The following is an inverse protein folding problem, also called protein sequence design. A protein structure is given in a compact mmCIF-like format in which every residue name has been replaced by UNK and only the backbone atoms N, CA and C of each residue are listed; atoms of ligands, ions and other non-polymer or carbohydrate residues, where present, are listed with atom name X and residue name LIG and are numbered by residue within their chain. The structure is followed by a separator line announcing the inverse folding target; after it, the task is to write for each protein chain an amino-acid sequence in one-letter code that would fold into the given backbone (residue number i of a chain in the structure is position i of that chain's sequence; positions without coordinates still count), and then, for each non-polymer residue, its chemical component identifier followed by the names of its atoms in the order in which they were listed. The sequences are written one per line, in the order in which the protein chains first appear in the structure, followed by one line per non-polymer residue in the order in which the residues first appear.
data_IF_909567645606
#
_entry.id   IF_909567645606
#
_cell.length_a   1.000
_cell.length_b   1.000
_cell.length_c   1.000
_cell.angle_alpha   90.00
_cell.angle_beta   90.00
_cell.angle_gamma   90.00
#
_symmetry.space_group_name_H-M   'P 1'
#
loop_
_entity.id
_entity.type
_entity.pdbx_description
1 polymer ?
#
# COMPACT_ATOMS: atom_id res chain seq x y z
N UNK A 1 24.55 -10.36 -11.76
CA UNK A 1 23.93 -10.28 -10.42
C UNK A 1 22.60 -9.53 -9.97
N UNK A 2 21.63 -10.43 -9.75
CA UNK A 2 20.77 -8.97 -9.58
C UNK A 2 21.25 -7.62 -8.65
N UNK A 3 21.00 -6.57 -9.03
CA UNK A 3 21.49 -5.37 -8.02
C UNK A 3 20.72 -5.82 -6.93
N UNK A 4 21.22 -5.55 -5.67
CA UNK A 4 20.85 -5.66 -4.14
C UNK A 4 19.74 -4.15 -4.04
N UNK A 5 18.11 -4.67 -3.68
CA UNK A 5 17.38 -3.87 -3.79
C UNK A 5 17.67 -3.28 -2.16
N UNK A 6 19.09 -3.67 -1.34
CA UNK A 6 18.87 -3.17 0.04
C UNK A 6 20.44 -2.94 -0.36
N UNK A 7 20.92 -1.38 0.11
CA UNK A 7 22.07 -0.27 -0.01
C UNK A 7 22.55 -0.79 0.71
N UNK A 8 23.96 -0.59 1.05
CA UNK A 8 24.87 -0.33 2.27
C UNK A 8 24.32 0.20 3.59
N UNK A 9 23.88 1.42 3.09
CA UNK A 9 23.55 2.07 4.56
C UNK A 9 22.32 1.81 5.22
N UNK A 10 21.80 0.67 4.59
CA UNK A 10 20.88 -0.03 5.08
C UNK A 10 20.45 -0.53 6.49
N UNK A 11 19.57 0.40 7.79
CA UNK A 11 19.48 -0.35 9.09
C UNK A 11 19.37 -2.06 8.72
N UNK A 12 20.44 -2.61 9.17
CA UNK A 12 20.30 -4.30 9.52
C UNK A 12 19.17 -4.60 10.08
N UNK A 13 17.95 -4.36 10.43
CA UNK A 13 16.89 -4.67 11.33
C UNK A 13 16.44 -6.13 10.18
N UNK A 14 15.23 -6.86 11.43
CA UNK A 14 15.34 -8.64 10.43
C UNK A 14 14.58 -8.22 9.48
N UNK A 15 13.20 -7.65 8.76
CA UNK A 15 13.16 -6.65 8.00
C UNK A 15 13.88 -6.52 6.79
N UNK A 16 14.95 -5.63 6.62
CA UNK A 16 15.87 -5.51 5.74
C UNK A 16 16.50 -6.81 5.22
N UNK A 17 16.94 -7.85 6.43
CA UNK A 17 17.72 -8.60 6.01
C UNK A 17 16.60 -9.63 5.36
N UNK A 18 15.30 -9.96 5.41
CA UNK A 18 14.98 -10.99 4.83
C UNK A 18 14.19 -10.01 3.36
N UNK A 19 14.46 -9.22 3.11
CA UNK A 19 14.47 -8.69 1.87
C UNK A 19 15.89 -8.41 1.12
N UNK A 20 16.90 -8.77 1.30
CA UNK A 20 18.65 -8.89 1.04
C UNK A 20 18.41 -9.98 -0.03
N UNK A 21 18.48 -10.09 -1.50
CA UNK A 21 18.28 -10.85 -2.24
C UNK A 21 16.86 -10.96 -3.25
N UNK A 22 15.82 -10.38 -2.54
CA UNK A 22 14.08 -10.26 -2.81
C UNK A 22 14.44 -9.31 -4.40
N UNK A 23 13.56 -9.76 -5.25
CA UNK A 23 13.14 -8.42 -6.06
C UNK A 23 11.89 -7.88 -5.39
N UNK A 24 12.08 -6.69 -4.89
CA UNK A 24 11.00 -5.90 -4.27
C UNK A 24 10.78 -4.77 -5.23
N UNK A 25 9.39 -4.27 -5.73
CA UNK A 25 9.35 -4.07 -6.81
C UNK A 25 8.15 -2.38 -6.06
N UNK A 26 8.10 -0.66 -6.69
CA UNK A 26 7.51 -0.52 -5.97
C UNK A 26 6.41 -0.03 -7.00
N UNK A 27 5.50 0.35 -7.04
CA UNK A 27 3.97 -0.11 -8.03
C UNK A 27 3.89 1.74 -7.95
N UNK A 28 4.88 2.56 -7.89
CA UNK A 28 4.43 4.18 -8.17
C UNK A 28 5.83 4.64 -8.90
N UNK A 29 5.09 5.82 -9.65
CA UNK A 29 6.23 6.64 -10.32
C UNK A 29 6.79 8.16 -9.32
N UNK A 30 6.23 7.95 -8.24
CA UNK A 30 6.46 8.83 -7.05
C UNK A 30 8.18 9.09 -6.60
N UNK A 31 8.68 10.47 -7.74
CA UNK A 31 10.17 9.96 -6.86
C UNK A 31 10.30 10.55 -5.45
N UNK A 32 9.62 11.08 -4.84
CA UNK A 32 9.76 11.24 -3.11
C UNK A 32 9.02 9.69 -2.38
N UNK A 33 8.77 9.20 -2.99
CA UNK A 33 8.49 7.36 -2.45
C UNK A 33 9.94 6.85 -2.56
N UNK A 34 10.25 7.08 -3.42
CA UNK A 34 11.41 6.33 -4.13
C UNK A 34 12.27 6.71 -3.60
N UNK A 35 12.68 8.14 -2.88
CA UNK A 35 14.26 8.80 -2.04
C UNK A 35 13.51 8.19 -0.84
N UNK A 36 12.57 8.36 0.01
CA UNK A 36 12.03 8.14 1.00
C UNK A 36 12.78 6.57 1.31
N UNK A 37 12.41 5.64 0.22
CA UNK A 37 12.76 4.50 0.18
C UNK A 37 14.34 4.44 0.31
N UNK A 38 14.64 5.13 -0.48
CA UNK A 38 16.26 4.87 -0.60
C UNK A 38 17.46 5.57 0.74
N UNK A 39 16.95 6.71 1.24
CA UNK A 39 17.22 6.97 2.59
C UNK A 39 17.77 6.38 3.63
N UNK A 40 16.39 5.18 3.22
CA UNK A 40 16.14 4.05 4.57
C UNK A 40 16.91 2.82 4.07
N UNK A 41 17.91 2.95 2.92
CA UNK A 41 18.28 1.78 2.17
C UNK A 41 18.25 0.42 1.36
N UNK A 42 16.70 0.90 0.66
CA UNK A 42 16.03 0.48 -0.24
C UNK A 42 15.80 0.88 -1.20
N UNK A 43 16.18 0.37 -2.20
CA UNK A 43 16.36 0.68 -3.82
C UNK A 43 15.72 -0.03 -4.55
N UNK A 44 14.09 -0.22 -4.86
CA UNK A 44 13.11 -1.12 -5.07
C UNK A 44 13.54 -0.99 -7.06
N UNK A 45 13.22 -2.10 -7.61
CA UNK A 45 12.43 -1.91 -8.95
C UNK A 45 11.04 -0.96 -8.95
N UNK A 46 11.18 -0.15 -9.82
CA UNK A 46 10.25 1.13 -9.99
C UNK A 46 9.05 0.49 -11.58
N UNK A 47 8.13 0.04 -10.81
CA UNK A 47 7.19 -0.77 -11.83
C UNK A 47 5.83 -0.01 -11.90
N UNK A 48 5.78 1.74 -12.02
CA UNK A 48 4.18 2.19 -11.60
C UNK A 48 3.07 1.28 -12.58
N UNK A 49 2.01 1.46 -11.33
CA UNK A 49 0.77 1.34 -11.91
C UNK A 49 0.25 1.22 -12.78
N UNK A 50 -0.64 0.47 -13.31
CA UNK A 50 -1.94 0.51 -14.80
C UNK A 50 -3.43 0.80 -13.99
N UNK A 51 -3.68 0.68 -13.06
CA UNK A 51 -4.92 1.10 -13.11
C UNK A 51 -5.57 2.72 -12.39
N UNK A 52 -6.47 2.51 -13.15
CA UNK A 52 -7.21 3.96 -13.27
C UNK A 52 -7.53 4.21 -11.58
N UNK A 53 -6.88 5.47 -11.12
CA UNK A 53 -7.50 6.35 -9.72
C UNK A 53 -8.77 6.67 -9.61
N UNK A 54 -9.92 6.21 -10.02
CA UNK A 54 -11.17 6.44 -10.01
C UNK A 54 -12.31 6.11 -9.54
N UNK A 55 -11.89 5.24 -8.45
CA UNK A 55 -12.73 4.54 -7.31
C UNK A 55 -14.08 5.39 -6.86
N UNK A 56 -15.11 5.39 -6.88
CA UNK A 56 -16.34 6.05 -6.92
C UNK A 56 -15.74 6.45 -4.98
N UNK A 57 -15.96 7.66 -4.19
CA UNK A 57 -15.13 7.98 -3.22
C UNK A 57 -17.45 8.03 -2.10
N UNK A 58 -18.02 8.22 -3.07
CA UNK A 58 -18.87 7.77 -2.02
C UNK A 58 -19.15 6.48 -1.91
N UNK A 59 -18.69 5.21 -2.34
CA UNK A 59 -19.02 4.09 -2.16
C UNK A 59 -18.23 3.50 -0.22
N UNK A 60 -17.33 4.34 0.09
CA UNK A 60 -16.73 4.31 1.08
C UNK A 60 -17.28 4.87 2.57
N UNK A 61 -18.26 4.08 3.22
CA UNK A 61 -18.67 4.54 4.23
C UNK A 61 -17.80 5.36 5.76
N UNK A 62 -16.30 5.30 5.32
CA UNK A 62 -15.32 5.50 5.84
C UNK A 62 -14.48 5.98 4.66
N UNK A 63 -14.11 7.41 4.69
CA UNK A 63 -13.27 8.28 3.44
C UNK A 63 -11.80 7.53 3.84
N UNK A 64 -11.41 7.05 4.82
CA UNK A 64 -10.17 6.34 5.31
C UNK A 64 -9.35 5.40 4.44
N UNK A 65 -10.65 5.13 4.12
CA UNK A 65 -10.61 3.73 3.46
C UNK A 65 -10.10 3.74 2.07
N UNK A 66 -10.85 5.46 1.19
CA UNK A 66 -10.34 5.18 0.28
C UNK A 66 -8.71 5.61 -0.65
N UNK A 67 -7.78 5.92 0.26
CA UNK A 67 -6.55 5.70 -0.25
C UNK A 67 -6.12 3.86 0.16
N UNK A 68 -6.04 2.81 0.95
CA UNK A 68 -6.14 1.98 1.36
C UNK A 68 -6.45 0.92 0.10
N UNK A 69 -7.83 1.21 -0.30
CA UNK A 69 -8.19 0.53 -1.33
C UNK A 69 -8.02 1.09 -2.64
N UNK A 70 -7.46 2.10 -3.39
CA UNK A 70 -6.31 2.27 -4.24
C UNK A 70 -5.24 2.15 -4.50
N UNK A 71 -4.27 2.09 -3.18
CA UNK A 71 -3.04 1.03 -3.51
C UNK A 71 -3.33 0.15 -3.07
N UNK A 72 -4.08 -0.80 -2.45
CA UNK A 72 -4.40 -1.99 -2.97
C UNK A 72 -4.80 -2.76 -4.72
N UNK A 73 -5.56 -1.80 -5.32
CA UNK A 73 -5.83 -2.42 -6.75
C UNK A 73 -4.52 -1.99 -7.26
N UNK A 74 -3.86 -0.94 -7.03
CA UNK A 74 -2.16 -0.54 -7.57
C UNK A 74 -1.18 -1.55 -7.25
N UNK A 75 -1.39 -2.35 -6.28
CA UNK A 75 -0.77 -2.96 -6.07
C UNK A 75 -0.77 -4.81 -6.57
N UNK A 76 -1.80 -5.16 -6.50
CA UNK A 76 -2.57 -6.51 -7.04
C UNK A 76 -2.51 -6.15 -8.40
N UNK A 77 -2.56 -4.99 -9.10
CA UNK A 77 -2.69 -5.10 -10.68
C UNK A 77 -1.15 -5.39 -10.66
N UNK A 78 -0.38 -4.41 -10.58
CA UNK A 78 1.59 -4.96 -11.19
C UNK A 78 1.80 -6.26 -10.06
N UNK A 79 1.16 -6.67 -9.15
CA UNK A 79 1.83 -8.39 -9.03
C UNK A 79 1.38 -9.09 -10.16
N UNK A 80 0.17 -9.09 -10.31
CA UNK A 80 -0.87 -10.15 -10.77
C UNK A 80 -0.07 -9.98 -12.21
N UNK A 81 0.16 -8.70 -13.08
CA UNK A 81 0.99 -8.14 -14.02
C UNK A 81 2.02 -9.00 -14.57
N UNK A 82 2.60 -8.74 -13.18
CA UNK A 82 4.41 -9.06 -13.76
C UNK A 82 4.09 -10.62 -13.27
N UNK A 83 3.51 -11.37 -12.33
CA UNK A 83 3.47 -12.87 -12.50
C UNK A 83 2.68 -13.52 -13.75
N UNK A 84 1.84 -12.84 -14.22
CA UNK A 84 1.38 -13.09 -15.87
C UNK A 84 2.41 -13.42 -16.96
N UNK A 85 3.55 -12.16 -17.02
CA UNK A 85 4.15 -11.90 -17.57
C UNK A 85 5.74 -13.04 -17.89
N UNK A 86 6.12 -12.83 -16.68
CA UNK A 86 6.91 -13.48 -16.08
C UNK A 86 6.91 -14.70 -14.86
N UNK A 87 6.09 -15.78 -15.01
CA UNK A 87 6.49 -16.64 -13.58
C UNK A 87 7.21 -17.19 -13.00
N UNK A 88 8.31 -17.38 -13.39
CA UNK A 88 9.66 -17.71 -13.12
C UNK A 88 10.83 -16.96 -12.14
N UNK A 89 9.74 -15.51 -12.31
CA UNK A 89 10.54 -14.36 -12.20
C UNK A 89 9.67 -13.51 -11.33
N UNK A 90 8.61 -14.19 -11.07
CA UNK A 90 7.49 -13.10 -9.83
C UNK A 90 7.95 -12.56 -8.81
N UNK A 91 7.88 -11.12 -8.49
CA UNK A 91 8.33 -9.91 -7.62
C UNK A 91 7.80 -11.04 -5.81
N UNK A 92 8.94 -10.87 -5.07
CA UNK A 92 9.03 -11.41 -3.97
C UNK A 92 8.25 -10.43 -2.88
N UNK A 93 7.94 -9.07 -3.49
CA UNK A 93 7.30 -7.50 -2.54
C UNK A 93 7.30 -6.95 -3.95
N UNK A 94 5.63 -6.03 -3.58
CA UNK A 94 5.40 -5.59 -4.17
C UNK A 94 4.34 -4.27 -3.40
N UNK A 95 4.95 -3.02 -3.70
CA UNK A 95 5.28 -1.98 -2.24
C UNK A 95 3.97 -0.96 -3.23
N UNK A 96 3.07 -0.51 -2.79
CA UNK A 96 2.18 0.54 -3.53
C UNK A 96 1.55 1.37 -2.55
N UNK A 97 1.60 3.04 -2.59
CA UNK A 97 1.17 3.63 -1.49
C UNK A 97 0.43 4.88 -2.61
N UNK A 98 -1.03 5.14 -1.36
CA UNK A 98 -1.64 6.37 -2.44
C UNK A 98 -2.12 7.07 -0.96
N UNK A 99 -2.12 8.39 -1.42
CA UNK A 99 -2.12 9.36 -0.51
C UNK A 99 -3.17 10.57 -1.23
N UNK A 100 -3.87 10.72 0.06
CA UNK A 100 -5.25 12.00 -0.05
C UNK A 100 -4.44 13.00 1.58
N UNK A 101 -5.18 14.32 1.10
CA UNK A 101 -5.52 15.08 1.92
C UNK A 101 -6.68 15.55 2.46
N UNK A 102 -6.99 15.31 3.66
CA UNK A 102 -8.74 15.60 3.95
C UNK A 102 -8.83 16.44 4.86
N UNK A 103 -9.84 17.82 4.58
CA UNK A 103 -10.28 18.85 5.60
C UNK A 103 -10.66 18.28 7.11
N UNK A 104 -10.12 18.91 8.09
CA UNK A 104 -9.92 18.51 9.22
C UNK A 104 -10.83 19.50 10.24
N UNK A 105 -11.80 19.23 11.08
CA UNK A 105 -12.47 20.06 11.30
C UNK A 105 -12.07 19.81 12.84
N UNK A 106 -11.36 21.19 13.30
CA UNK A 106 -11.10 21.18 14.96
C UNK A 106 -11.64 20.86 15.46
N UNK A 107 -12.04 20.16 16.85
CA UNK A 107 -12.89 19.69 17.77
C UNK A 107 -12.89 21.71 18.10
N UNK A 108 -14.26 21.57 18.63
CA UNK A 108 -14.71 23.16 18.55
C UNK A 108 -14.27 22.98 20.60
N UNK A 109 -13.99 24.12 20.66
CA UNK A 109 -13.41 24.36 21.80
C UNK A 109 -14.71 24.07 23.22
N UNK A 110 -15.33 23.80 22.84
CA UNK A 110 -16.43 23.42 23.50
C UNK A 110 -16.61 22.03 24.01
N UNK A 111 -16.33 21.65 25.36
CA UNK A 111 -16.64 20.50 26.50
C UNK A 111 -17.08 19.34 25.27
N UNK A 112 -17.70 19.56 24.00
CA UNK A 112 -19.22 18.55 23.57
C UNK A 112 -17.80 17.63 22.44
N UNK A 113 -17.84 16.50 23.27
CA UNK A 113 -18.10 15.29 22.44
C UNK A 113 -17.29 15.77 20.72
N UNK A 114 -16.63 14.83 19.65
CA UNK A 114 -16.74 15.09 18.16
C UNK A 114 -17.96 14.80 17.53
N UNK A 115 -18.09 13.11 18.84
CA UNK A 115 -19.70 12.97 18.01
C UNK A 115 -20.75 13.60 18.42
N UNK A 116 -20.83 14.44 18.87
CA UNK A 116 -21.61 15.53 18.83
C UNK A 116 -22.07 16.81 17.97
N UNK A 117 -20.94 17.29 17.25
CA UNK A 117 -20.97 18.44 16.26
C UNK A 117 -22.06 17.85 15.14
N UNK A 118 -22.56 18.20 14.31
CA UNK A 118 -23.10 18.08 12.79
C UNK A 118 -22.08 17.57 12.25
N UNK A 119 -22.10 16.68 11.61
CA UNK A 119 -21.44 16.16 10.16
C UNK A 119 -20.62 17.06 9.46
N UNK A 120 -19.63 17.54 9.71
CA UNK A 120 -18.73 18.19 8.84
C UNK A 120 -18.03 17.34 8.11
N UNK A 121 -18.55 17.11 6.55
CA UNK A 121 -17.97 16.56 5.49
C UNK A 121 -16.91 16.88 5.17
N UNK A 122 -16.02 15.85 5.82
CA UNK A 122 -14.59 15.99 4.89
C UNK A 122 -14.44 16.19 3.51
N UNK A 123 -14.13 16.97 3.13
CA UNK A 123 -13.56 17.40 2.20
C UNK A 123 -12.14 16.81 1.82
N UNK A 124 -12.34 16.09 0.53
CA UNK A 124 -10.83 15.30 0.18
C UNK A 124 -10.34 16.41 -1.19
N UNK A 125 -9.12 16.30 -0.66
CA UNK A 125 -8.14 16.89 -1.41
C UNK A 125 -6.68 16.25 -2.34
N UNK A 126 -7.18 15.67 -3.67
CA UNK A 126 -6.50 15.11 -4.31
C UNK A 126 -5.42 16.24 -4.71
N UNK A 127 -4.68 15.57 -5.97
CA UNK A 127 -3.86 17.08 -6.86
C UNK A 127 -4.69 17.94 -7.53
N UNK A 128 -4.30 18.79 -7.37
CA UNK A 128 -4.86 20.52 -7.93
C UNK A 128 -4.86 19.85 -9.63
N UNK A 129 -5.68 20.60 -10.40
CA UNK A 129 -5.55 20.48 -11.91
C UNK A 129 -5.11 21.36 -12.36
N UNK A 130 -5.32 22.45 -11.50
CA UNK A 130 -4.48 23.75 -12.32
C UNK A 130 -3.37 24.52 -11.15
N UNK A 131 -3.48 25.83 -11.24
CA UNK A 131 -2.63 26.52 -10.10
C UNK A 131 -3.56 27.35 -9.63
N UNK A 132 -4.84 27.86 -10.40
CA UNK A 132 -6.31 28.20 -9.70
C UNK A 132 -6.86 27.62 -8.32
N UNK A 133 -6.88 26.23 -9.36
CA UNK A 133 -7.36 25.16 -8.33
C UNK A 133 -6.25 25.20 -6.68
N UNK A 134 -4.73 24.38 -7.22
CA UNK A 134 -3.94 25.26 -6.26
C UNK A 134 -4.35 26.13 -4.92
N UNK A 135 -4.36 27.47 -6.03
CA UNK A 135 -4.80 28.37 -5.31
C UNK A 135 -5.77 28.73 -4.27
N UNK A 136 -6.53 28.12 -4.70
CA UNK A 136 -8.22 27.24 -4.05
C UNK A 136 -7.68 26.43 -2.53
N UNK A 137 -7.13 25.51 -3.17
CA UNK A 137 -6.87 24.31 -2.00
C UNK A 137 -6.02 24.77 -1.21
N UNK A 138 -5.06 25.90 -1.10
CA UNK A 138 -3.89 26.46 -0.60
C UNK A 138 -4.83 27.40 0.22
N UNK A 139 -5.42 28.42 -0.17
CA UNK A 139 -6.47 29.19 0.94
C UNK A 139 -7.69 28.66 1.72
N UNK A 140 -8.33 27.31 1.37
CA UNK A 140 -9.30 26.44 2.20
C UNK A 140 -8.69 26.16 3.31
N UNK A 141 -7.16 25.86 3.07
CA UNK A 141 -5.88 24.70 4.23
C UNK A 141 -5.59 26.38 5.15
N UNK A 142 -5.42 26.98 4.77
CA UNK A 142 -4.71 28.31 5.54
C UNK A 142 -4.97 28.52 6.75
N UNK A 143 -4.21 28.58 8.23
CA UNK A 143 -4.50 29.08 9.15
C UNK A 143 -5.09 27.82 10.07
N UNK A 144 -5.59 26.81 8.95
CA UNK A 144 -6.44 25.68 9.63
C UNK A 144 -5.55 24.32 9.81
N UNK A 145 -6.16 23.20 9.83
CA UNK A 145 -5.37 22.06 10.00
C UNK A 145 -6.33 20.97 9.00
N UNK A 146 -5.24 20.43 8.74
CA UNK A 146 -5.23 19.25 7.67
C UNK A 146 -5.14 17.62 8.03
N UNK A 147 -5.63 16.69 7.71
CA UNK A 147 -5.43 15.07 8.00
C UNK A 147 -4.56 15.00 6.58
N UNK A 148 -3.13 14.20 6.41
CA UNK A 148 -3.00 13.56 5.36
C UNK A 148 -3.07 12.11 5.61
N UNK A 149 -4.08 11.50 5.00
CA UNK A 149 -4.08 10.13 4.87
C UNK A 149 -3.30 9.17 4.21
N UNK A 150 -1.76 8.21 4.02
CA UNK A 150 -1.50 7.34 3.22
C UNK A 150 -2.27 5.85 3.26
N UNK A 151 -2.89 5.26 2.56
CA UNK A 151 -2.83 3.61 2.20
C UNK A 151 -1.21 3.29 2.07
N UNK A 152 -0.81 2.64 2.82
CA UNK A 152 0.63 1.20 2.64
C UNK A 152 0.28 0.34 2.27
N UNK A 153 0.31 -0.49 1.21
CA UNK A 153 -0.09 -2.01 1.10
C UNK A 153 1.21 -2.63 0.77
N UNK A 154 1.22 -3.89 0.66
CA UNK A 154 2.45 -4.60 0.39
C UNK A 154 1.95 -5.70 -0.10
N UNK A 155 2.55 -6.35 -1.41
CA UNK A 155 1.48 -7.62 -2.00
C UNK A 155 3.01 -8.68 -2.22
N UNK A 156 3.03 -10.15 -1.45
CA UNK A 156 4.03 -10.60 -1.51
C UNK A 156 3.10 -12.49 -1.56
N UNK A 157 4.12 -13.21 -2.22
CA UNK A 157 3.33 -14.84 -2.54
C UNK A 157 3.58 -15.44 -1.59
N UNK A 158 1.98 -16.66 -1.27
CA UNK A 158 1.76 -17.44 -0.84
C UNK A 158 1.45 -18.91 -1.12
N UNK A 159 1.80 -20.15 -0.77
CA UNK A 159 1.71 -20.85 -1.16
C UNK A 159 -0.36 -21.78 -1.32
N UNK A 160 -1.11 -21.01 -0.52
CA UNK A 160 -2.25 -20.73 -0.71
C UNK A 160 -3.12 -20.27 -1.82
N UNK A 161 -3.96 -20.37 -2.17
CA UNK A 161 -4.89 -19.35 -3.11
C UNK A 161 -4.98 -18.31 -2.43
N UNK A 162 -5.23 -17.33 -3.16
CA UNK A 162 -4.99 -17.19 -4.93
C UNK A 162 -3.69 -17.12 -4.72
N UNK A 163 -2.41 -17.25 -4.13
CA UNK A 163 -1.01 -17.09 -4.22
C UNK A 163 -0.75 -16.20 -4.03
N UNK A 164 -1.07 -15.35 -3.61
CA UNK A 164 -0.50 -14.43 -2.91
C UNK A 164 -1.19 -13.39 -1.33
N UNK A 165 -0.51 -13.04 -0.70
CA UNK A 165 -1.05 -12.18 0.38
C UNK A 165 -1.32 -10.78 0.31
N UNK A 166 -2.20 -10.02 1.05
CA UNK A 166 -2.41 -8.35 0.98
C UNK A 166 -2.04 -8.18 2.48
N UNK A 167 -1.40 -6.93 3.01
CA UNK A 167 -0.90 -6.19 3.65
C UNK A 167 -1.41 -4.85 3.61
N UNK A 168 -2.29 -4.59 4.53
CA UNK A 168 -2.37 -2.88 4.48
C UNK A 168 -2.14 -2.27 5.53
N UNK A 169 -1.77 -0.62 5.34
CA UNK A 169 -1.83 0.41 6.41
C UNK A 169 -2.65 1.38 6.17
N UNK A 170 -3.52 2.33 7.15
CA UNK A 170 -3.52 3.73 7.09
C UNK A 170 -3.16 4.29 7.89
N UNK A 171 -2.11 4.48 7.72
CA UNK A 171 -1.50 5.68 7.98
C UNK A 171 -1.92 7.29 8.25
N UNK A 172 -2.13 7.89 9.49
CA UNK A 172 -2.55 9.71 9.24
C UNK A 172 -1.74 10.38 10.05
N UNK A 173 -1.90 11.77 9.82
CA UNK A 173 -0.66 12.54 10.32
C UNK A 173 -1.99 14.18 10.01
N UNK A 174 -1.37 14.78 10.95
CA UNK A 174 -2.62 16.13 11.20
C UNK A 174 -1.10 17.28 10.78
N UNK A 175 -1.45 18.16 9.93
CA UNK A 175 -0.73 19.01 9.41
C UNK A 175 -1.50 20.22 9.58
N UNK A 176 -0.61 21.14 10.43
CA UNK A 176 -0.96 22.37 11.03
C UNK A 176 -0.40 23.77 9.71
N UNK A 177 -1.53 24.38 9.64
CA UNK A 177 -0.67 25.87 8.54
C UNK A 177 -0.73 27.09 8.99
N UNK A 178 0.33 27.50 8.97
CA UNK A 178 0.31 28.67 9.45
C UNK A 178 -0.58 29.68 8.93
N UNK A 179 -0.64 30.95 9.57
CA UNK A 179 -1.64 31.89 9.10
C UNK A 179 -0.78 32.95 7.81
N UNK A 180 -0.87 32.20 7.06
CA UNK A 180 0.51 32.39 5.74
C UNK A 180 -0.69 33.68 4.79
N UNK A 181 0.20 34.65 4.45
CA UNK A 181 -0.45 35.62 3.89
C UNK A 181 -0.86 35.48 2.37
N UNK A 182 -1.53 36.31 1.55
CA UNK A 182 -1.78 35.89 0.39
C UNK A 182 -0.75 35.95 -0.67
N UNK A 183 0.15 37.13 -0.66
CA UNK A 183 1.40 37.12 -1.03
C UNK A 183 2.44 35.72 -0.91
N UNK A 184 2.22 35.60 -0.11
CA UNK A 184 3.25 33.88 0.20
C UNK A 184 2.81 32.67 -0.36
N UNK A 185 1.47 32.37 -0.51
CA UNK A 185 0.67 31.56 -1.10
C UNK A 185 0.83 31.85 -2.51
N UNK A 186 0.44 33.26 -3.04
CA UNK A 186 0.65 32.99 -4.54
C UNK A 186 2.08 32.91 -5.02
N UNK A 187 3.35 33.19 -4.44
CA UNK A 187 4.38 33.23 -4.84
C UNK A 187 4.17 31.98 -4.48
N UNK A 188 3.69 30.67 -3.98
CA UNK A 188 3.85 29.63 -3.78
C UNK A 188 3.14 28.68 -5.03
N UNK A 189 2.06 28.76 -5.36
CA UNK A 189 1.67 28.36 -6.49
C UNK A 189 2.31 28.54 -7.34
N UNK A 190 2.76 29.73 -8.26
CA UNK A 190 3.43 30.51 -9.02
C UNK A 190 4.96 29.16 -9.28
N UNK A 191 5.38 29.03 -8.06
CA UNK A 191 6.27 27.56 -8.55
C UNK A 191 6.07 26.66 -9.04
N UNK A 192 4.77 26.23 -8.94
CA UNK A 192 4.29 25.07 -9.56
C UNK A 192 4.77 23.96 -8.51
N UNK A 193 5.26 23.92 -7.18
CA UNK A 193 6.12 23.16 -6.26
C UNK A 193 4.59 21.91 -6.05
N UNK A 194 3.58 22.35 -5.88
CA UNK A 194 2.13 21.82 -5.34
C UNK A 194 1.57 20.97 -6.78
N UNK A 195 1.47 21.18 -7.69
CA UNK A 195 0.90 20.67 -8.74
C UNK A 195 0.77 18.93 -8.62
N UNK A 196 1.83 18.69 -8.45
CA UNK A 196 1.74 16.78 -8.26
C UNK A 196 1.89 16.29 -7.34
N UNK A 197 0.91 16.39 -5.96
CA UNK A 197 0.68 16.44 -4.93
C UNK A 197 -1.05 16.79 -4.50
N UNK A 198 -1.09 15.50 -3.46
CA UNK A 198 -2.69 15.73 -3.01
C UNK A 198 -2.48 16.94 -1.91
N UNK A 199 -3.73 17.95 -1.66
CA UNK A 199 -3.31 19.06 -1.23
C UNK A 199 -2.72 20.18 -1.45
N UNK A 200 -1.97 19.89 -2.72
CA UNK A 200 -1.36 21.29 -3.09
C UNK A 200 -0.07 22.07 -2.74
N UNK A 201 0.57 21.08 -1.53
CA UNK A 201 2.21 21.38 -1.53
C UNK A 201 2.80 20.53 -0.89
N UNK A 202 3.93 20.98 -0.57
CA UNK A 202 5.06 20.18 -0.37
C UNK A 202 6.03 20.16 1.33
N UNK A 203 5.65 19.54 2.09
CA UNK A 203 6.40 20.41 3.52
C UNK A 203 7.63 20.07 3.48
N UNK A 204 8.76 19.15 2.45
CA UNK A 204 9.91 18.96 2.34
C UNK A 204 10.67 19.85 1.49
N UNK A 205 9.70 20.82 0.68
CA UNK A 205 9.99 22.14 -0.39
C UNK A 205 9.70 23.04 0.57
N UNK A 206 9.49 24.26 -0.53
CA UNK A 206 8.90 25.56 -0.38
C UNK A 206 7.89 26.10 0.45
N UNK A 207 7.05 24.65 0.08
CA UNK A 207 5.63 23.99 1.14
C UNK A 207 5.82 24.33 2.10
N UNK A 208 7.21 23.84 2.56
CA UNK A 208 7.50 24.35 4.46
C UNK A 208 7.51 25.58 5.38
N UNK A 209 7.07 26.33 4.03
CA UNK A 209 7.12 27.64 4.42
C UNK A 209 5.55 27.88 5.36
N UNK A 210 4.85 27.39 4.38
CA UNK A 210 3.61 27.54 4.69
C UNK A 210 2.62 26.22 5.97
N UNK A 211 3.84 25.71 6.51
CA UNK A 211 3.26 24.63 7.78
C UNK A 211 3.51 25.08 8.70
N UNK A 212 2.94 25.18 9.86
CA UNK A 212 3.59 25.68 11.40
C UNK A 212 3.95 24.54 11.89
N UNK A 213 3.24 22.95 11.98
CA UNK A 213 3.81 22.27 12.81
C UNK A 213 2.70 20.90 12.08
N UNK A 214 3.58 19.41 11.97
CA UNK A 214 3.16 18.26 11.90
C UNK A 214 3.07 17.32 13.13
N UNK A 215 1.71 16.92 13.20
CA UNK A 215 1.34 16.06 14.09
C UNK A 215 0.91 14.60 13.54
N UNK A 216 2.00 13.61 14.16
CA UNK A 216 2.29 11.97 12.99
C UNK A 216 3.02 11.91 12.25
N UNK A 217 3.34 11.18 11.59
CA UNK A 217 4.91 10.66 10.61
C UNK A 217 4.94 12.23 9.65
N UNK A 218 6.01 12.29 9.72
CA UNK A 218 6.54 13.16 8.53
C UNK A 218 7.29 12.57 7.35
N UNK A 219 7.17 11.21 7.23
CA UNK A 219 7.24 10.52 5.92
C UNK A 219 6.20 10.56 5.57
N UNK A 220 4.98 10.05 6.13
CA UNK A 220 3.63 10.36 5.61
C UNK A 220 3.00 10.92 5.02
N UNK A 221 3.02 12.32 5.62
CA UNK A 221 2.82 13.74 4.98
C UNK A 221 3.83 14.09 3.88
N UNK A 222 5.02 13.62 3.88
CA UNK A 222 6.06 13.71 2.18
C UNK A 222 5.15 12.44 1.13
N UNK A 223 4.78 11.31 1.33
CA UNK A 223 3.57 10.38 0.86
C UNK A 223 4.34 9.32 1.09
N UNK A 224 5.03 8.56 2.20
CA UNK A 224 5.11 7.50 1.96
C UNK A 224 5.43 7.11 3.57
N UNK A 225 4.76 5.97 4.68
CA UNK A 225 4.65 5.96 6.22
C UNK A 225 5.67 5.20 6.34
N UNK A 226 7.29 5.20 6.32
CA UNK A 226 8.13 4.96 6.70
C UNK A 226 8.29 3.82 8.11
N UNK A 227 8.13 4.69 8.71
CA UNK A 227 8.55 4.10 10.29
C UNK A 227 6.87 2.54 10.18
N UNK A 228 6.01 2.78 9.46
CA UNK A 228 5.13 1.53 9.75
C UNK A 228 5.38 0.73 8.07
N UNK A 229 6.10 1.20 7.67
CA UNK A 229 6.28 0.16 6.25
C UNK A 229 7.16 -0.84 6.69
N UNK A 230 8.30 -0.47 7.52
CA UNK A 230 9.59 -1.45 8.07
C UNK A 230 8.42 -2.32 9.14
N UNK A 231 7.81 -2.35 9.77
CA UNK A 231 7.30 -3.15 10.78
C UNK A 231 6.73 -4.15 9.94
N UNK A 232 5.82 -4.10 8.86
CA UNK A 232 4.80 -4.63 8.05
C UNK A 232 5.69 -5.00 7.18
N UNK A 233 7.01 -4.67 6.28
CA UNK A 233 7.68 -5.63 5.70
C UNK A 233 8.28 -7.01 6.77
N UNK A 234 8.67 -6.60 7.69
CA UNK A 234 8.97 -7.35 8.82
C UNK A 234 8.41 -8.77 8.91
N UNK A 235 7.11 -9.05 8.24
CA UNK A 235 6.67 -9.84 7.79
C UNK A 235 6.22 -10.65 6.83
N UNK A 236 7.24 -10.17 5.92
CA UNK A 236 7.33 -10.97 4.73
C UNK A 236 7.64 -12.50 4.50
N UNK A 237 7.47 -13.20 4.53
CA UNK A 237 7.98 -14.65 4.55
C UNK A 237 8.68 -14.96 5.80
N UNK A 238 6.90 -15.00 6.65
CA UNK A 238 7.01 -15.85 8.01
C UNK A 238 6.62 -17.09 7.68
N UNK A 239 7.77 -18.08 7.26
CA UNK A 239 7.28 -19.47 7.01
C UNK A 239 7.32 -20.39 8.59
N UNK A 240 5.85 -20.06 8.81
CA UNK A 240 5.61 -21.25 10.03
C UNK A 240 5.13 -22.41 9.81
N UNK A 241 5.86 -23.18 9.54
CA UNK A 241 5.87 -24.63 8.99
C UNK A 241 7.08 -25.15 9.97
N UNK A 242 7.09 -25.38 11.02
CA UNK A 242 7.82 -26.99 11.53
C UNK A 242 7.01 -27.63 10.68
N UNK A 243 7.55 -28.53 10.06
CA UNK A 243 7.26 -29.70 9.21
C UNK A 243 8.15 -30.60 10.74
N UNK A 244 7.99 -31.37 11.45
CA UNK A 244 7.91 -32.34 11.99
C UNK A 244 7.06 -33.51 11.21
N UNK A 245 8.38 -34.66 10.78
CA UNK A 245 7.70 -35.51 9.77
C UNK A 245 8.05 -35.70 8.47
N UNK A 246 9.45 -36.50 8.55
CA UNK A 246 10.07 -36.97 7.03
C UNK A 246 9.03 -36.96 6.46
N UNK A 247 8.94 -36.41 5.23
CA UNK A 247 8.79 -37.36 3.66
C UNK A 247 9.79 -37.41 2.73
N UNK A 248 10.39 -38.70 2.34
CA UNK A 248 11.00 -38.76 1.26
C UNK A 248 10.30 -38.30 0.12
N UNK A 249 10.99 -37.70 -1.29
CA UNK A 249 10.37 -37.36 -2.40
C UNK A 249 9.55 -35.73 -2.68
N UNK A 250 9.91 -35.20 -3.71
CA UNK A 250 9.60 -33.72 -3.49
C UNK A 250 8.30 -33.57 -4.82
N UNK A 251 7.06 -33.56 -4.28
CA UNK A 251 6.07 -33.66 -5.37
C UNK A 251 6.81 -33.00 -7.07
N UNK A 252 6.26 -33.80 -8.34
CA UNK A 252 6.49 -33.14 -9.33
C UNK A 252 6.09 -32.01 -9.30
N UNK A 253 6.46 -31.04 -9.96
CA UNK A 253 6.26 -29.55 -10.40
C UNK A 253 4.79 -29.65 -11.31
N UNK A 254 4.04 -30.53 -11.94
CA UNK A 254 2.93 -30.38 -12.66
C UNK A 254 1.64 -29.96 -11.85
N UNK A 255 1.54 -30.71 -10.72
CA UNK A 255 0.15 -30.31 -9.64
C UNK A 255 0.14 -28.73 -9.15
N UNK A 256 1.08 -28.10 -9.20
CA UNK A 256 0.88 -26.65 -8.96
C UNK A 256 0.49 -25.68 -10.03
N UNK A 257 0.87 -25.85 -11.30
CA UNK A 257 -0.03 -25.62 -12.30
C UNK A 257 -0.95 -25.55 -12.17
N UNK A 258 -2.24 -26.07 -11.67
CA UNK A 258 -3.76 -26.15 -11.62
C UNK A 258 -4.02 -25.41 -10.43
N UNK A 259 -3.24 -24.92 -9.49
CA UNK A 259 -3.92 -24.54 -8.28
C UNK A 259 -3.38 -22.60 -8.91
N UNK A 260 -2.54 -22.34 -9.34
CA UNK A 260 -1.80 -20.84 -9.46
C UNK A 260 -2.61 -20.42 -10.79
N UNK A 261 -3.40 -21.12 -11.34
CA UNK A 261 -4.22 -20.40 -12.61
C UNK A 261 -5.74 -20.92 -12.67
N UNK A 262 -6.01 -20.24 -11.46
CA UNK A 262 -7.88 -20.14 -11.54
C UNK A 262 -8.45 -20.19 -12.85
N UNK A 263 -8.44 -21.16 -13.41
CA UNK A 263 -9.48 -21.68 -15.06
C UNK A 263 -10.49 -22.95 -14.08
N UNK A 264 -11.89 -21.87 -14.45
CA UNK A 264 -12.84 -22.94 -14.06
C UNK A 264 -12.79 -23.94 -15.23
N UNK A 265 -12.51 -25.33 -14.59
CA UNK A 265 -13.22 -26.71 -15.68
C UNK A 265 -13.70 -26.54 -16.00
N UNK A 266 -14.48 -26.93 -17.37
CA UNK A 266 -15.53 -27.66 -17.62
C UNK A 266 -15.44 -29.10 -17.47
N UNK A 267 -17.07 -29.71 -17.17
CA UNK A 267 -16.67 -31.20 -17.12
C UNK A 267 -17.15 -31.81 -18.01
N UNK A 268 -15.96 -32.12 -19.71
CA UNK A 268 -15.95 -32.57 -20.72
C UNK A 268 -14.95 -32.95 -21.75
N UNK A 269 -13.63 -33.45 -20.96
CA UNK A 269 -12.75 -34.41 -21.55
C UNK A 269 -12.24 -35.14 -20.14
N UNK A 270 -12.00 -36.80 -20.89
CA UNK A 270 -11.41 -37.71 -20.08
C UNK A 270 -12.55 -38.94 -20.39
N UNK A 271 -12.70 -39.72 -21.03
CA UNK A 271 -12.57 -41.18 -21.21
C UNK A 271 -11.03 -41.83 -21.34
N UNK A 272 -10.31 -42.44 -20.17
CA UNK A 272 -9.74 -43.56 -20.37
C UNK A 272 -9.81 -44.68 -19.45
N UNK A 273 -10.34 -45.90 -20.51
CA UNK A 273 -10.68 -47.04 -20.02
C UNK A 273 -8.75 -46.71 -18.68
N UNK A 274 -9.10 -47.79 -17.52
CA UNK A 274 -8.51 -48.62 -17.12
C UNK A 274 -8.85 -49.83 -15.82
N UNK A 275 -9.52 -50.65 -15.53
CA UNK A 275 -9.31 -51.62 -14.16
C UNK A 275 -8.57 -51.47 -12.85
N UNK A 276 -9.35 -51.41 -11.83
CA UNK A 276 -9.80 -51.93 -10.78
C UNK A 276 -8.28 -52.31 -10.24
N UNK A 277 -7.81 -51.56 -9.08
CA UNK A 277 -7.84 -52.29 -7.97
C UNK A 277 -8.47 -51.45 -6.49
N UNK A 278 -9.45 -52.08 -6.14
CA UNK A 278 -10.33 -51.65 -4.67
C UNK A 278 -8.94 -51.72 -3.24
N UNK A 279 -8.81 -50.90 -2.33
CA UNK A 279 -8.61 -50.54 -1.53
C UNK A 279 -9.13 -49.40 -0.67
N UNK A 280 -10.50 -50.26 0.10
CA UNK A 280 -11.03 -49.40 1.61
C UNK A 280 -10.28 -49.08 2.60
N UNK A 281 -10.28 -47.57 3.23
CA UNK A 281 -9.81 -47.01 4.61
C UNK A 281 -10.69 -46.30 4.82
N UNK A 282 -11.43 -46.31 5.73
CA UNK A 282 -12.76 -45.98 6.23
C UNK A 282 -12.10 -44.69 6.97
N UNK A 283 -13.35 -43.55 7.30
CA UNK A 283 -13.73 -42.24 7.85
C UNK A 283 -13.86 -43.11 9.23
N UNK A 284 -12.57 -42.83 10.44
CA UNK A 284 -13.31 -42.56 11.84
C UNK A 284 -13.72 -41.46 12.14
N UNK A 285 -14.82 -40.86 12.37
CA UNK A 285 -15.03 -39.82 13.12
C UNK A 285 -15.13 -40.20 14.37
N UNK A 286 -14.60 -39.75 15.76
CA UNK A 286 -14.66 -39.54 16.97
C UNK A 286 -15.01 -38.38 17.16
N UNK A 287 -15.88 -38.17 17.59
CA UNK A 287 -16.76 -37.32 18.62
C UNK A 287 -16.82 -38.16 20.24
N UNK A 288 -16.09 -37.08 21.29
CA UNK A 288 -16.83 -37.23 22.24
C UNK A 288 -16.24 -36.01 23.25
N UNK A 289 -17.18 -35.73 24.52
CA UNK A 289 -17.24 -34.48 25.31
C UNK A 289 -17.03 -35.49 26.19
N UNK A 290 -16.59 -34.67 27.19
CA UNK A 290 -16.06 -35.15 28.60
C UNK A 290 -15.49 -33.83 29.38
#
# INVERSE_FOLDING_TARGET
MPSSNVLPHALQTLAIKKLTGKRVVLASASPRRKAILSVFGLEPEIVPSTFEEDLPISSFGNIHEYPVATATHKAVEVYERLVEADPDNAPDLVIAADTVVLSHALPSTSQTSYSMLPEVKQELYEKPTSKEDNFRMLLDLNGGVCEVVTGLVVVYPILTSPGYMIKSIDERSLVYFADNSRELIEAYVESGEGLALAGGFAIQGRGGALVRKVDGDYNNVVGFPAASFFPTAGHVGRRRFRLLGHLEDPPPWGLLRALLIGKRFNSSMWHTDTDVRKHSFGVLVHGDVG
#
